data_IF_930553989369
#
_entry.id   IF_930553989369
#
_cell.length_a   1.000
_cell.length_b   1.000
_cell.length_c   1.000
_cell.angle_alpha   90.00
_cell.angle_beta   90.00
_cell.angle_gamma   90.00
#
_symmetry.space_group_name_H-M   'P 1'
#
loop_
_entity.id
_entity.type
_entity.pdbx_description
1 polymer ?
#
# COMPACT_ATOMS: atom_id res chain seq x y z
N UNK A 1 -35.61 -17.23 -10.46
CA UNK A 1 -34.69 -16.94 -11.08
C UNK A 1 -32.92 -17.36 -10.18
N UNK A 2 -32.70 -17.76 -11.13
CA UNK A 2 -30.93 -18.42 -10.92
C UNK A 2 -29.94 -17.47 -10.33
N UNK A 3 -29.66 -17.29 -8.97
CA UNK A 3 -28.92 -16.40 -8.23
C UNK A 3 -27.48 -16.55 -9.03
N UNK A 4 -26.50 -15.44 -9.56
CA UNK A 4 -25.13 -15.79 -9.81
C UNK A 4 -24.44 -15.76 -8.34
N UNK A 5 -23.47 -16.91 -8.73
CA UNK A 5 -22.40 -17.50 -8.00
C UNK A 5 -21.00 -17.26 -9.03
N UNK A 6 -19.82 -16.43 -8.18
CA UNK A 6 -18.96 -16.23 -8.68
C UNK A 6 -17.66 -17.39 -8.11
N UNK A 7 -17.28 -18.56 -8.63
CA UNK A 7 -17.22 -19.49 -8.49
C UNK A 7 -15.38 -19.01 -7.51
N UNK A 8 -15.19 -18.20 -8.01
CA UNK A 8 -13.47 -17.87 -6.90
C UNK A 8 -13.66 -16.69 -6.22
N UNK A 9 -15.14 -16.54 -5.52
CA UNK A 9 -14.73 -15.79 -4.53
C UNK A 9 -14.03 -16.14 -3.27
N UNK A 10 -14.52 -17.16 -2.55
CA UNK A 10 -13.36 -17.36 -2.33
C UNK A 10 -11.99 -17.27 -1.66
N UNK A 11 -11.39 -17.34 -3.25
CA UNK A 11 -10.29 -16.84 -3.55
C UNK A 11 -9.88 -15.43 -4.21
N UNK A 12 -10.87 -14.60 -4.09
CA UNK A 12 -10.85 -13.07 -4.06
C UNK A 12 -10.80 -12.84 -2.71
N UNK A 13 -11.46 -13.17 -2.00
CA UNK A 13 -11.64 -12.61 -0.75
C UNK A 13 -10.07 -12.68 0.29
N UNK A 14 -9.30 -13.86 0.19
CA UNK A 14 -8.17 -14.23 0.65
C UNK A 14 -7.13 -13.36 -0.39
N UNK A 15 -7.20 -13.06 -1.43
CA UNK A 15 -6.36 -11.81 -2.02
C UNK A 15 -6.79 -10.42 -1.93
N UNK A 16 -7.73 -10.27 -1.11
CA UNK A 16 -7.74 -8.79 -0.81
C UNK A 16 -7.73 -8.91 0.57
N UNK A 17 -7.55 -9.55 1.41
CA UNK A 17 -6.76 -9.67 2.61
C UNK A 17 -5.32 -9.67 2.72
N UNK A 18 -4.67 -10.25 1.85
CA UNK A 18 -3.92 -10.56 1.62
C UNK A 18 -2.87 -9.14 1.12
N UNK A 19 -4.14 -8.50 0.37
CA UNK A 19 -3.54 -7.23 0.03
C UNK A 19 -3.26 -5.98 0.87
N UNK A 20 -4.27 -6.26 1.88
CA UNK A 20 -4.39 -5.21 3.06
C UNK A 20 -3.70 -5.78 4.04
N UNK A 21 -3.43 -6.74 4.10
CA UNK A 21 -2.03 -7.07 5.20
C UNK A 21 -0.97 -6.03 4.48
N UNK A 22 -0.69 -6.47 3.16
CA UNK A 22 0.88 -5.90 2.78
C UNK A 22 0.40 -4.04 2.31
N UNK A 23 -0.74 -3.56 2.45
CA UNK A 23 -0.77 -1.86 3.15
C UNK A 23 -0.34 -1.94 4.02
N UNK A 24 -0.98 -2.77 5.57
CA UNK A 24 -0.46 -2.22 6.59
C UNK A 24 0.57 -2.57 7.06
N UNK A 25 1.65 -3.40 6.16
CA UNK A 25 2.93 -3.66 6.26
C UNK A 25 3.90 -2.28 5.59
N UNK A 26 3.09 -1.49 4.48
CA UNK A 26 3.68 -0.75 4.04
C UNK A 26 3.47 0.48 5.13
N UNK A 27 2.22 0.92 5.75
CA UNK A 27 2.13 1.88 6.25
C UNK A 27 2.94 1.83 7.58
N UNK A 28 2.86 0.52 7.88
CA UNK A 28 4.36 0.53 9.08
C UNK A 28 5.57 0.67 8.84
N UNK A 29 6.04 0.68 7.57
CA UNK A 29 7.41 1.58 7.05
C UNK A 29 7.84 2.74 6.85
N UNK A 30 6.72 3.36 6.62
CA UNK A 30 6.76 4.55 6.69
C UNK A 30 6.62 5.34 7.49
N UNK A 31 5.86 4.62 8.96
CA UNK A 31 5.61 5.02 10.64
C UNK A 31 7.16 4.88 11.24
N UNK A 32 8.20 4.35 10.36
CA UNK A 32 9.29 3.77 11.21
C UNK A 32 10.20 4.46 10.31
N UNK A 33 10.02 5.03 8.96
CA UNK A 33 11.32 5.92 8.50
C UNK A 33 10.65 7.37 8.95
N UNK A 34 9.48 7.56 9.18
CA UNK A 34 9.03 9.02 10.00
C UNK A 34 10.15 9.22 11.29
N UNK A 35 10.12 7.92 11.97
CA UNK A 35 10.50 8.11 13.36
C UNK A 35 12.42 8.28 13.32
N UNK A 36 12.66 7.29 12.38
CA UNK A 36 13.85 7.77 12.03
C UNK A 36 14.24 9.22 11.65
N UNK A 37 13.70 9.38 10.75
CA UNK A 37 13.94 11.25 10.05
C UNK A 37 13.97 12.00 11.45
N UNK A 38 13.00 11.62 12.45
CA UNK A 38 12.71 12.62 13.55
C UNK A 38 14.37 12.49 14.65
N UNK A 39 14.68 11.45 14.57
CA UNK A 39 15.62 10.78 15.32
C UNK A 39 16.90 11.38 14.81
N UNK A 40 17.20 11.61 12.98
CA UNK A 40 18.21 12.29 12.37
C UNK A 40 18.54 13.71 12.90
N UNK A 41 17.12 14.43 13.12
CA UNK A 41 16.72 15.87 12.94
C UNK A 41 17.39 16.18 14.70
N UNK A 42 16.58 15.32 15.46
CA UNK A 42 17.55 15.25 16.59
C UNK A 42 18.61 15.30 17.09
N UNK A 43 19.65 14.57 16.39
CA UNK A 43 21.02 14.38 16.27
C UNK A 43 21.60 15.72 15.28
N UNK A 44 20.96 15.74 14.67
CA UNK A 44 21.56 17.41 14.03
C UNK A 44 21.34 18.65 14.75
N UNK A 45 20.39 18.52 14.73
CA UNK A 45 19.90 19.39 16.28
C UNK A 45 21.24 19.83 17.52
N UNK A 46 21.69 18.52 18.05
CA UNK A 46 22.28 17.99 18.84
C UNK A 46 23.83 19.15 18.70
N UNK A 47 24.66 18.25 17.59
CA UNK A 47 25.70 19.14 16.60
C UNK A 47 25.73 20.17 16.59
N UNK A 48 24.87 21.06 16.41
CA UNK A 48 24.28 22.50 16.35
C UNK A 48 25.06 23.22 17.65
N UNK A 49 24.01 22.57 18.41
CA UNK A 49 24.10 22.96 20.18
C UNK A 49 25.77 22.58 20.26
N UNK A 50 26.33 21.58 20.41
CA UNK A 50 27.67 21.27 20.45
C UNK A 50 28.62 22.04 20.03
N UNK A 51 28.47 22.72 18.53
CA UNK A 51 29.41 23.67 17.67
C UNK A 51 29.11 25.23 18.50
N UNK A 52 27.52 25.49 18.57
CA UNK A 52 27.77 26.89 19.53
C UNK A 52 28.34 27.48 21.22
N UNK A 53 28.22 25.96 21.53
CA UNK A 53 28.84 25.83 22.93
C UNK A 53 30.35 25.95 23.05
N UNK A 54 30.92 25.11 21.53
CA UNK A 54 32.56 25.18 21.68
C UNK A 54 32.71 26.81 21.70
N UNK A 55 31.83 27.21 20.46
CA UNK A 55 32.14 28.81 19.92
C UNK A 55 32.19 29.82 21.13
N UNK A 56 31.01 29.67 21.90
CA UNK A 56 31.03 30.29 23.07
C UNK A 56 31.73 30.57 24.48
N UNK A 57 32.74 29.22 24.01
CA UNK A 57 33.91 28.81 25.39
C UNK A 57 35.31 29.06 24.72
N UNK A 58 35.58 29.01 23.52
CA UNK A 58 36.23 29.65 23.05
C UNK A 58 36.77 31.18 22.44
N UNK A 59 37.53 32.11 23.30
CA UNK A 59 37.27 32.93 23.71
C UNK A 59 38.74 33.31 22.97
N UNK A 60 38.78 34.87 21.80
CA UNK A 60 40.30 35.34 21.71
C UNK A 60 41.14 35.58 23.11
N UNK A 61 41.99 34.66 23.05
CA UNK A 61 43.28 34.92 24.32
C UNK A 61 43.24 34.40 25.53
N UNK A 62 42.26 33.10 25.08
CA UNK A 62 42.63 31.58 26.09
C UNK A 62 41.48 30.96 25.51
N UNK A 63 42.40 29.74 24.92
CA UNK A 63 42.01 28.24 24.50
C UNK A 63 42.25 27.30 25.90
N UNK A 64 40.91 27.11 26.38
CA UNK A 64 40.81 25.42 27.02
C UNK A 64 40.92 24.69 26.59
N UNK A 65 42.23 23.92 25.73
CA UNK A 65 42.49 22.76 25.03
C UNK A 65 41.34 21.69 26.11
N UNK A 66 41.05 21.56 27.18
CA UNK A 66 40.15 20.34 27.92
C UNK A 66 38.92 20.21 26.87
N UNK A 67 38.15 21.70 26.81
CA UNK A 67 36.81 22.19 25.84
C UNK A 67 36.82 21.35 24.74
N UNK A 68 37.99 21.83 23.63
CA UNK A 68 38.09 21.33 22.74
C UNK A 68 38.71 19.65 22.53
N UNK A 69 39.13 19.33 23.30
CA UNK A 69 39.16 17.70 22.97
C UNK A 69 37.93 17.31 23.46
N UNK A 70 37.22 17.59 24.83
CA UNK A 70 36.06 16.72 24.90
C UNK A 70 35.21 16.98 23.74
N UNK A 71 34.84 18.15 23.13
CA UNK A 71 34.08 18.65 22.18
C UNK A 71 34.29 17.91 20.78
N UNK A 72 35.79 17.47 20.78
CA UNK A 72 35.96 16.76 19.35
C UNK A 72 35.49 15.06 19.53
N UNK A 73 35.99 14.92 21.02
CA UNK A 73 35.07 13.33 21.35
C UNK A 73 34.14 13.07 21.00
N UNK A 74 32.93 14.24 21.55
CA UNK A 74 31.71 14.24 21.67
C UNK A 74 31.13 14.00 19.77
N UNK A 75 31.52 15.08 18.55
CA UNK A 75 31.87 15.25 17.92
C UNK A 75 31.86 13.62 16.75
N UNK A 76 33.14 12.66 17.33
CA UNK A 76 32.97 12.16 16.86
C UNK A 76 31.87 10.68 17.36
N UNK A 77 31.48 10.44 18.42
CA UNK A 77 30.44 9.82 18.67
C UNK A 77 29.00 10.73 18.14
N UNK A 78 29.00 11.46 17.78
CA UNK A 78 27.47 11.92 17.36
C UNK A 78 27.46 11.64 15.64
N UNK A 79 29.10 11.86 15.17
CA UNK A 79 29.44 11.05 13.42
C UNK A 79 28.90 9.47 13.70
N UNK A 80 29.33 9.08 13.97
CA UNK A 80 29.48 7.57 14.38
C UNK A 80 27.50 7.45 14.43
N UNK A 81 26.93 7.90 15.66
CA UNK A 81 25.78 7.82 15.20
C UNK A 81 24.81 7.94 14.10
N UNK A 82 25.15 9.07 13.05
CA UNK A 82 24.96 9.71 11.89
C UNK A 82 24.66 8.78 11.22
N UNK A 83 26.44 8.10 10.91
CA UNK A 83 26.37 7.41 9.83
C UNK A 83 25.30 5.97 10.16
N UNK A 84 25.73 5.49 11.44
CA UNK A 84 24.27 4.37 11.88
C UNK A 84 22.94 4.47 11.32
N UNK A 85 22.44 5.83 11.76
CA UNK A 85 21.25 6.03 11.08
C UNK A 85 21.07 6.35 9.67
N UNK A 86 22.59 6.74 9.08
CA UNK A 86 21.88 7.08 7.40
C UNK A 86 21.97 5.61 6.88
N UNK A 87 22.77 4.57 7.62
CA UNK A 87 22.44 2.95 6.93
C UNK A 87 21.37 2.39 7.73
N UNK A 88 21.17 2.29 8.46
CA UNK A 88 19.35 2.35 8.67
C UNK A 88 18.43 2.78 7.56
N UNK A 89 18.93 4.15 7.64
CA UNK A 89 18.21 4.53 6.30
C UNK A 89 17.79 3.83 4.72
N UNK A 90 18.94 3.75 4.44
CA UNK A 90 18.61 2.91 3.48
C UNK A 90 18.11 1.66 3.05
N UNK A 91 18.77 1.13 3.95
CA UNK A 91 17.74 -0.30 4.76
C UNK A 91 16.41 -0.23 4.57
N UNK A 92 15.81 0.72 5.31
CA UNK A 92 14.50 0.72 5.32
C UNK A 92 14.15 1.41 3.93
N UNK A 93 14.42 1.76 3.26
CA UNK A 93 13.77 2.32 1.73
C UNK A 93 14.38 1.28 1.31
N UNK A 94 14.92 0.61 0.95
CA UNK A 94 15.10 -0.02 0.21
C UNK A 94 14.02 -1.74 0.85
N UNK A 95 13.54 -1.75 2.11
CA UNK A 95 12.61 -2.29 1.93
C UNK A 95 10.74 -2.00 1.69
N UNK A 96 10.87 -0.54 2.10
CA UNK A 96 9.67 -0.13 1.33
C UNK A 96 9.18 -0.30 -0.32
N UNK A 97 10.32 0.32 -0.79
CA UNK A 97 10.30 -0.27 -2.10
C UNK A 97 10.10 -1.70 -2.49
N UNK A 98 10.73 -2.81 -1.32
CA UNK A 98 10.67 -4.37 -1.76
C UNK A 98 8.86 -4.64 -1.51
N UNK A 99 8.26 -3.75 -0.83
CA UNK A 99 6.94 -3.81 0.17
C UNK A 99 6.26 -3.12 -1.14
N UNK A 100 6.75 -2.01 -1.55
CA UNK A 100 5.46 -1.51 -2.56
C UNK A 100 5.78 -2.17 -3.89
N UNK A 101 6.91 -2.50 -4.31
CA UNK A 101 6.31 -3.84 -5.62
C UNK A 101 5.90 -5.03 -5.27
N UNK A 102 5.98 -5.66 -3.37
CA UNK A 102 4.86 -6.56 -3.42
C UNK A 102 3.29 -6.61 -3.07
N UNK A 103 3.28 -4.83 -2.68
CA UNK A 103 1.20 -4.42 -3.02
C UNK A 103 1.70 -4.42 -4.31
N UNK A 104 1.74 -3.69 -5.19
CA UNK A 104 1.63 -3.84 -6.49
C UNK A 104 1.33 -5.03 -7.28
N UNK A 105 1.98 -5.68 -7.08
CA UNK A 105 1.53 -7.52 -7.29
C UNK A 105 0.45 -7.82 -7.33
N UNK A 106 0.07 -7.68 -5.54
CA UNK A 106 -1.16 -7.86 -5.05
C UNK A 106 -2.52 -7.75 -5.64
N UNK A 107 -1.79 -5.95 -6.26
CA UNK A 107 -2.92 -5.45 -6.13
C UNK A 107 -3.44 -5.98 -7.67
N UNK A 108 -2.48 -5.99 -8.67
CA UNK A 108 -2.90 -6.37 -10.11
C UNK A 108 -3.68 -7.43 -9.94
N UNK A 109 -2.99 -8.74 -9.29
CA UNK A 109 -3.99 -10.05 -8.86
C UNK A 109 -5.17 -9.74 -8.07
N UNK A 110 -5.40 -9.07 -7.65
CA UNK A 110 -6.71 -8.58 -7.19
C UNK A 110 -7.56 -8.40 -7.96
N UNK A 111 -7.14 -7.01 -9.32
CA UNK A 111 -7.93 -6.71 -9.88
C UNK A 111 -8.06 -7.30 -11.31
N UNK A 112 -7.46 -8.11 -11.72
CA UNK A 112 -7.69 -9.63 -12.14
C UNK A 112 -8.60 -10.25 -12.08
N UNK A 113 -8.87 -10.73 -10.95
CA UNK A 113 -9.93 -11.55 -9.91
C UNK A 113 -11.43 -10.63 -10.47
N UNK A 114 -10.82 -9.00 -9.97
CA UNK A 114 -12.51 -8.28 -10.05
C UNK A 114 -13.14 -8.59 -11.33
N UNK A 115 -12.10 -7.79 -12.44
CA UNK A 115 -12.28 -8.15 -13.78
C UNK A 115 -13.11 -9.33 -14.02
N UNK A 116 -12.52 -10.03 -13.83
CA UNK A 116 -13.01 -11.69 -14.20
C UNK A 116 -14.85 -11.71 -13.63
N UNK A 117 -14.46 -11.79 -12.35
CA UNK A 117 -16.00 -11.39 -11.82
C UNK A 117 -17.38 -10.73 -12.57
N UNK A 118 -16.83 -9.32 -12.94
CA UNK A 118 -17.38 -8.99 -13.51
C UNK A 118 -17.61 -9.11 -15.05
N UNK A 119 -16.70 -9.80 -15.49
CA UNK A 119 -17.54 -10.15 -17.00
C UNK A 119 -17.78 -11.32 -17.02
N UNK A 120 -17.89 -12.51 -15.63
CA UNK A 120 -18.75 -13.79 -15.49
C UNK A 120 -20.20 -13.19 -15.36
N UNK A 121 -20.52 -11.86 -14.48
CA UNK A 121 -21.78 -11.31 -13.92
C UNK A 121 -22.49 -10.63 -15.37
N UNK A 122 -21.98 -10.02 -16.51
CA UNK A 122 -22.31 -9.36 -17.13
C UNK A 122 -22.63 -10.65 -18.19
N UNK A 123 -22.14 -11.64 -18.35
CA UNK A 123 -22.67 -12.76 -18.99
C UNK A 123 -23.60 -13.35 -18.98
N UNK A 124 -23.69 -13.83 -17.43
CA UNK A 124 -25.18 -14.39 -16.55
C UNK A 124 -26.40 -13.25 -16.91
N UNK A 125 -25.93 -12.45 -17.25
CA UNK A 125 -27.36 -11.22 -16.86
C UNK A 125 -27.43 -11.31 -18.36
N UNK A 126 -26.68 -11.15 -19.51
CA UNK A 126 -27.32 -11.38 -21.08
C UNK A 126 -28.26 -12.75 -20.94
N UNK A 127 -27.06 -13.61 -20.77
CA UNK A 127 -27.97 -14.96 -20.61
C UNK A 127 -29.06 -14.85 -20.42
N UNK A 128 -29.92 -14.36 -18.88
CA UNK A 128 -30.70 -14.21 -18.05
C UNK A 128 -31.64 -13.78 -19.59
N UNK A 129 -31.54 -11.95 -19.59
CA UNK A 129 -32.33 -11.80 -20.34
C UNK A 129 -32.97 -11.84 -21.82
N UNK A 130 -31.75 -12.98 -22.63
CA UNK A 130 -31.82 -13.56 -23.54
C UNK A 130 -32.53 -14.56 -23.78
N UNK A 131 -32.94 -15.74 -22.35
CA UNK A 131 -33.80 -16.54 -22.15
C UNK A 131 -35.25 -15.90 -21.73
N UNK A 132 -35.20 -14.53 -20.94
CA UNK A 132 -36.55 -13.97 -20.69
C UNK A 132 -36.86 -13.58 -21.82
N UNK A 133 -36.61 -12.93 -23.15
CA UNK A 133 -37.10 -12.65 -24.07
C UNK A 133 -37.35 -13.94 -25.11
N UNK A 134 -36.85 -14.97 -25.37
CA UNK A 134 -37.28 -15.98 -26.03
C UNK A 134 -38.73 -16.75 -25.38
N UNK A 135 -38.77 -16.57 -24.01
CA UNK A 135 -40.02 -17.50 -23.35
C UNK A 135 -41.45 -16.33 -23.18
N UNK A 136 -41.00 -14.91 -23.59
CA UNK A 136 -42.13 -14.08 -24.30
C UNK A 136 -42.62 -14.16 -25.72
N UNK A 137 -41.69 -14.43 -26.37
CA UNK A 137 -41.99 -14.84 -27.76
C UNK A 137 -42.33 -16.28 -28.22
N UNK A 138 -42.24 -17.40 -27.37
CA UNK A 138 -42.31 -18.76 -27.12
C UNK A 138 -44.32 -18.47 -26.76
N UNK A 139 -43.94 -17.55 -25.81
CA UNK A 139 -45.82 -17.37 -25.06
C UNK A 139 -46.63 -17.13 -26.16
N UNK A 140 -45.98 -15.91 -26.91
CA UNK A 140 -46.64 -14.51 -27.96
C UNK A 140 -46.95 -15.91 -28.95
N UNK A 141 -46.12 -16.47 -29.30
CA UNK A 141 -46.24 -17.95 -30.97
C UNK A 141 -47.42 -18.15 -30.42
N UNK A 142 -47.45 -19.05 -28.65
CA UNK A 142 -48.14 -20.53 -28.35
C UNK A 142 -49.47 -19.20 -28.48
N UNK A 143 -50.02 -18.36 -28.21
CA UNK A 143 -51.30 -17.75 -28.05
C UNK A 143 -51.66 -17.20 -29.44
N UNK A 144 -51.12 -17.19 -30.47
CA UNK A 144 -51.24 -16.35 -31.34
C UNK A 144 -51.70 -18.18 -32.34
N UNK A 145 -51.00 -19.27 -32.21
CA UNK A 145 -51.31 -20.46 -32.87
C UNK A 145 -52.73 -20.72 -32.42
N UNK A 146 -52.73 -20.74 -31.02
CA UNK A 146 -54.68 -20.97 -30.22
C UNK A 146 -55.39 -20.20 -31.02
N UNK A 147 -55.07 -19.00 -30.94
CA UNK A 147 -56.43 -17.79 -31.37
C UNK A 147 -56.56 -18.37 -33.01
N UNK A 148 -55.55 -19.17 -33.45
CA UNK A 148 -55.66 -19.61 -34.79
C UNK A 148 -56.63 -20.97 -35.26
N UNK A 149 -56.25 -21.46 -33.79
CA UNK A 149 -57.25 -23.03 -34.20
C UNK A 149 -58.91 -22.69 -33.59
N UNK A 150 -59.00 -21.89 -32.26
CA UNK A 150 -60.38 -21.80 -32.07
C UNK A 150 -60.82 -20.29 -33.31
N UNK A 151 -60.70 -20.42 -34.35
CA UNK A 151 -61.30 -19.28 -35.64
C UNK A 151 -61.82 -20.27 -36.55
N UNK A 152 -62.17 -21.84 -36.67
CA UNK A 152 -62.21 -22.76 -37.26
C UNK A 152 -62.95 -23.45 -36.84
#
# INVERSE_FOLDING_TARGET
>A
MATFRFRLESALKVRQEKRDLRRKELARAYEDEKTLEHEKQKLHQQRLKLKSHVQQRVQPGSIDAHVLLSARQHDLLLQSEQQLLDSKAQQLQEEIERRRNALREADSKVQMLEKLEQRQRLQHRRRLTKREVQMLDDMTASRQNNLITDSR
#
